data_IF_391174915837
#
_entry.id   IF_391174915837
#
_cell.length_a   1.000
_cell.length_b   1.000
_cell.length_c   1.000
_cell.angle_alpha   90.00
_cell.angle_beta   90.00
_cell.angle_gamma   90.00
#
_symmetry.space_group_name_H-M   'P 1'
#
loop_
_entity.id
_entity.type
_entity.pdbx_description
1 polymer ?
#
# COMPACT_ATOMS: atom_id res chain seq x y z
N UNK A 1 -33.64 36.05 72.11
CA UNK A 1 -33.56 34.99 71.61
C UNK A 1 -33.05 34.19 71.70
N UNK A 2 -33.97 33.20 72.64
CA UNK A 2 -34.39 32.22 72.74
C UNK A 2 -33.68 30.74 72.14
N UNK A 3 -33.01 30.26 72.84
CA UNK A 3 -33.08 28.49 72.92
C UNK A 3 -31.49 27.94 72.04
N UNK A 4 -30.79 27.05 72.67
CA UNK A 4 -30.24 26.41 73.90
C UNK A 4 -30.62 24.76 73.17
N UNK A 5 -29.54 23.92 73.49
CA UNK A 5 -29.33 22.71 74.04
C UNK A 5 -28.88 21.74 72.85
N UNK A 6 -27.16 21.78 73.39
CA UNK A 6 -26.64 20.04 72.87
C UNK A 6 -27.36 18.92 73.43
N UNK A 7 -27.00 17.93 72.67
CA UNK A 7 -27.71 16.35 72.95
C UNK A 7 -27.51 15.25 71.69
N UNK A 8 -25.98 14.85 71.40
CA UNK A 8 -26.09 13.36 72.08
C UNK A 8 -26.02 11.87 71.22
N UNK A 9 -25.08 11.34 70.89
CA UNK A 9 -25.40 9.71 70.11
C UNK A 9 -26.71 8.90 70.24
N UNK A 10 -27.27 8.89 69.79
CA UNK A 10 -27.59 6.52 69.53
C UNK A 10 -27.73 6.90 68.12
N UNK A 11 -27.27 5.30 68.11
CA UNK A 11 -27.46 4.27 67.70
C UNK A 11 -28.43 3.77 66.31
N UNK A 12 -28.30 3.54 65.34
CA UNK A 12 -28.76 2.88 64.16
C UNK A 12 -28.61 1.64 64.09
N UNK A 13 -29.71 0.80 64.63
CA UNK A 13 -29.66 -0.95 64.99
C UNK A 13 -30.81 -1.32 63.78
N UNK A 14 -29.83 -2.67 63.66
CA UNK A 14 -30.57 -3.46 61.88
C UNK A 14 -32.07 -3.19 62.27
N UNK A 15 -32.60 -3.64 60.85
CA UNK A 15 -33.92 -4.60 60.59
C UNK A 15 -33.44 -5.04 59.42
N UNK A 16 -33.03 -6.63 58.80
CA UNK A 16 -32.84 -7.27 58.11
C UNK A 16 -34.65 -7.17 57.69
N UNK A 17 -35.23 -7.28 56.37
CA UNK A 17 -36.42 -7.79 55.53
C UNK A 17 -36.16 -8.35 54.14
N UNK A 18 -36.38 -9.69 54.35
CA UNK A 18 -36.83 -10.90 53.67
C UNK A 18 -35.77 -10.01 51.77
N UNK A 19 -35.55 -11.15 51.34
CA UNK A 19 -34.77 -11.52 49.83
C UNK A 19 -35.73 -12.23 49.20
N UNK A 20 -36.76 -11.20 47.86
CA UNK A 20 -36.95 -10.88 46.87
C UNK A 20 -36.50 -11.26 45.94
N UNK A 21 -36.00 -12.61 45.53
CA UNK A 21 -35.26 -12.63 43.93
C UNK A 21 -35.97 -11.91 42.98
N UNK A 22 -34.88 -10.74 42.81
CA UNK A 22 -35.39 -10.12 41.39
C UNK A 22 -34.48 -10.77 40.26
N UNK A 23 -34.97 -11.52 38.79
CA UNK A 23 -34.10 -12.17 38.61
C UNK A 23 -33.37 -10.90 37.58
N UNK A 24 -32.10 -11.39 37.05
CA UNK A 24 -31.17 -10.06 37.07
C UNK A 24 -31.34 -9.76 35.15
N UNK A 25 -31.84 -8.37 35.37
CA UNK A 25 -31.92 -7.90 34.23
C UNK A 25 -30.77 -8.01 32.88
N UNK A 26 -29.98 -8.91 32.66
CA UNK A 26 -29.21 -9.22 31.73
C UNK A 26 -29.28 -9.70 30.39
N UNK A 27 -30.10 -10.83 30.18
CA UNK A 27 -30.15 -11.34 28.93
C UNK A 27 -31.53 -10.73 28.05
N UNK A 28 -31.85 -9.94 27.73
CA UNK A 28 -32.39 -9.15 26.70
C UNK A 28 -32.10 -8.26 25.58
N UNK A 29 -31.12 -8.11 25.00
CA UNK A 29 -30.61 -6.72 24.55
C UNK A 29 -29.16 -6.91 24.02
N UNK A 30 -29.01 -8.49 23.41
CA UNK A 30 -28.17 -9.17 22.57
C UNK A 30 -27.96 -9.94 21.59
N UNK A 31 -29.20 -9.51 21.09
CA UNK A 31 -29.96 -9.99 19.46
C UNK A 31 -29.86 -9.15 18.28
N UNK A 32 -29.91 -7.77 18.61
CA UNK A 32 -30.19 -6.90 17.35
C UNK A 32 -28.45 -6.11 17.01
N UNK A 33 -27.22 -6.34 17.51
CA UNK A 33 -26.51 -5.58 16.94
C UNK A 33 -25.47 -6.28 16.60
N UNK A 34 -25.06 -7.87 16.11
CA UNK A 34 -24.53 -8.17 15.02
C UNK A 34 -24.59 -7.86 13.54
N UNK A 35 -25.99 -7.99 12.77
CA UNK A 35 -26.10 -7.67 11.66
C UNK A 35 -25.93 -6.28 10.97
N UNK A 36 -25.91 -5.31 11.65
CA UNK A 36 -25.07 -3.59 11.51
C UNK A 36 -23.83 -4.10 11.43
N UNK A 37 -22.74 -4.26 12.32
CA UNK A 37 -21.61 -4.69 12.11
C UNK A 37 -20.90 -6.06 10.94
N UNK A 38 -21.61 -7.13 11.11
CA UNK A 38 -21.46 -7.62 9.43
C UNK A 38 -21.53 -7.24 8.03
N UNK A 39 -22.96 -6.19 8.05
CA UNK A 39 -22.89 -5.33 6.88
C UNK A 39 -22.06 -4.51 6.79
N UNK A 40 -21.61 -3.65 8.25
CA UNK A 40 -20.07 -2.91 7.79
C UNK A 40 -18.89 -3.31 7.12
N UNK A 41 -18.72 -4.67 7.96
CA UNK A 41 -17.29 -5.45 7.82
C UNK A 41 -17.58 -5.64 6.19
N UNK A 42 -18.64 -6.57 5.47
CA UNK A 42 -18.97 -6.81 4.06
C UNK A 42 -19.06 -5.39 3.35
N UNK A 43 -19.24 -4.50 3.65
CA UNK A 43 -19.26 -2.82 3.23
C UNK A 43 -17.67 -2.58 3.05
N UNK A 44 -16.94 -3.21 3.77
CA UNK A 44 -15.03 -2.93 4.13
C UNK A 44 -14.33 -4.08 3.38
N UNK A 45 -15.33 -5.05 3.11
CA UNK A 45 -14.59 -6.20 2.19
C UNK A 45 -14.82 -6.21 1.07
N UNK A 46 -15.96 -5.35 0.46
CA UNK A 46 -16.62 -4.73 -1.29
C UNK A 46 -15.13 -3.69 -1.70
N UNK A 47 -14.12 -3.65 -1.18
CA UNK A 47 -13.04 -2.53 -1.14
C UNK A 47 -12.08 -3.33 -2.58
N UNK A 48 -12.73 -2.67 -3.47
CA UNK A 48 -12.12 -3.33 -4.84
C UNK A 48 -10.56 -3.37 -5.03
N UNK A 49 -9.78 -4.61 -4.70
CA UNK A 49 -8.47 -3.92 -4.78
C UNK A 49 -8.57 -4.40 -6.30
N UNK A 50 -7.88 -2.78 -7.21
CA UNK A 50 -7.39 -3.20 -8.65
C UNK A 50 -6.31 -3.51 -8.97
N UNK A 51 -6.20 -4.99 -8.80
CA UNK A 51 -4.93 -5.68 -8.89
C UNK A 51 -4.87 -5.59 -11.06
N UNK A 52 -3.66 -4.86 -11.26
CA UNK A 52 -3.09 -5.05 -12.87
C UNK A 52 -1.65 -5.40 -12.78
N UNK A 53 -1.78 -6.99 -14.01
CA UNK A 53 0.11 -7.24 -14.11
C UNK A 53 0.64 -7.63 -12.64
N UNK A 54 -0.42 -8.30 -11.92
CA UNK A 54 0.52 -8.66 -10.98
C UNK A 54 0.73 -7.62 -9.64
N UNK A 55 0.83 -6.18 -10.16
CA UNK A 55 0.73 -5.41 -9.01
C UNK A 55 -0.50 -4.91 -8.58
N UNK A 56 -0.43 -4.40 -7.45
CA UNK A 56 -1.61 -3.72 -6.27
C UNK A 56 -1.84 -2.10 -6.62
N UNK A 57 -2.91 -1.49 -7.20
CA UNK A 57 -2.42 0.20 -7.70
C UNK A 57 -2.99 0.87 -5.98
N UNK A 58 -2.66 1.82 -5.78
CA UNK A 58 -2.55 2.98 -4.48
C UNK A 58 -4.19 3.18 -4.95
N UNK A 59 -4.82 3.10 -4.01
CA UNK A 59 -5.99 2.98 -3.90
C UNK A 59 -6.66 4.87 -4.14
N UNK A 60 -5.86 5.38 -3.27
CA UNK A 60 -6.53 7.26 -3.05
C UNK A 60 -6.17 8.00 -4.90
N UNK A 61 -4.96 7.41 -5.43
CA UNK A 61 -4.80 7.54 -6.37
C UNK A 61 -5.75 7.78 -7.58
N UNK A 62 -5.61 8.61 -8.60
CA UNK A 62 -6.07 9.01 -10.17
C UNK A 62 -5.68 7.42 -10.77
N UNK A 63 -6.17 6.89 -11.66
CA UNK A 63 -5.93 6.17 -12.33
C UNK A 63 -4.82 6.05 -13.61
N UNK A 64 -4.70 7.34 -13.82
CA UNK A 64 -3.40 7.92 -14.77
C UNK A 64 -2.28 7.43 -13.90
N UNK A 65 -1.78 7.86 -12.78
CA UNK A 65 -0.64 7.94 -11.83
C UNK A 65 -0.82 6.10 -11.38
N UNK A 66 -2.25 5.81 -11.04
CA UNK A 66 -2.21 4.57 -10.26
C UNK A 66 -1.33 3.64 -11.16
N UNK A 67 -1.95 3.48 -12.68
CA UNK A 67 -0.48 2.53 -13.56
C UNK A 67 0.69 3.02 -13.72
N UNK A 68 1.53 3.91 -13.15
CA UNK A 68 2.94 4.48 -13.49
C UNK A 68 3.51 3.95 -12.43
N UNK A 69 2.61 2.99 -11.80
CA UNK A 69 3.57 2.30 -10.39
C UNK A 69 3.97 0.83 -10.74
N UNK A 70 3.27 0.33 -12.18
CA UNK A 70 3.79 -0.65 -12.95
C UNK A 70 4.78 -0.69 -13.83
N UNK A 71 6.18 -1.61 -13.47
CA UNK A 71 7.14 -1.09 -14.10
C UNK A 71 7.17 -1.78 -15.72
N UNK A 72 7.49 -0.76 -16.57
CA UNK A 72 7.36 -0.56 -17.83
C UNK A 72 6.29 0.60 -18.10
N UNK A 73 5.43 0.81 -17.25
CA UNK A 73 4.74 1.81 -17.40
C UNK A 73 4.67 3.30 -17.24
N UNK A 74 4.49 4.09 -17.81
CA UNK A 74 5.11 6.04 -17.44
C UNK A 74 3.57 6.90 -18.23
N UNK A 75 4.15 7.70 -17.96
CA UNK A 75 2.29 8.79 -17.80
C UNK A 75 1.93 8.43 -19.24
N UNK A 76 3.18 9.17 -20.55
CA UNK A 76 2.34 8.86 -21.28
C UNK A 76 1.84 7.43 -22.19
N UNK A 77 2.10 6.28 -21.81
CA UNK A 77 1.56 4.94 -21.92
C UNK A 77 0.73 5.00 -21.34
N UNK A 78 0.36 5.38 -20.21
CA UNK A 78 -0.85 5.12 -19.21
C UNK A 78 -1.84 6.06 -19.70
N UNK A 79 -1.86 7.18 -20.39
CA UNK A 79 -3.09 8.31 -21.00
C UNK A 79 -3.18 7.39 -22.31
N UNK A 80 -2.24 6.65 -22.77
CA UNK A 80 -2.69 5.86 -24.30
C UNK A 80 -3.60 4.77 -23.71
N UNK A 81 -3.00 4.03 -23.10
CA UNK A 81 -3.51 2.41 -22.50
C UNK A 81 -5.17 3.23 -21.83
N UNK A 82 -5.70 4.42 -21.40
CA UNK A 82 -6.87 4.61 -21.01
C UNK A 82 -7.52 5.36 -22.12
N UNK A 83 -6.90 6.11 -22.70
CA UNK A 83 -7.99 6.31 -24.28
C UNK A 83 -8.13 5.09 -24.66
N UNK A 84 -7.38 4.21 -24.93
CA UNK A 84 -7.66 3.15 -26.26
C UNK A 84 -8.70 2.42 -24.91
N UNK A 85 -8.57 1.92 -23.46
CA UNK A 85 -9.38 1.09 -22.90
C UNK A 85 -10.82 1.94 -22.65
N UNK A 86 -11.31 2.81 -22.90
CA UNK A 86 -12.29 4.25 -22.99
C UNK A 86 -12.42 4.42 -21.50
N UNK A 87 -11.39 4.46 -20.64
CA UNK A 87 -11.83 4.62 -19.25
C UNK A 87 -11.15 6.15 -19.13
N UNK A 88 -12.20 6.48 -18.28
CA UNK A 88 -11.71 8.16 -17.43
C UNK A 88 -10.28 7.88 -17.20
N UNK A 89 -9.21 9.33 -16.94
CA UNK A 89 -8.25 9.30 -16.32
C UNK A 89 -8.76 9.90 -15.04
N UNK A 90 -9.50 10.33 -14.50
CA UNK A 90 -9.91 11.31 -13.22
C UNK A 90 -10.25 10.51 -11.97
N UNK A 91 -10.89 8.82 -12.52
CA UNK A 91 -11.40 8.13 -12.11
C UNK A 91 -10.09 7.26 -10.79
N UNK A 92 -10.52 7.66 -9.24
CA UNK A 92 -9.81 6.98 -8.81
C UNK A 92 -9.13 5.11 -8.60
N UNK A 93 -8.60 4.81 -8.34
CA UNK A 93 -7.91 3.79 -8.64
C UNK A 93 -9.19 2.34 -7.42
N UNK A 94 -9.71 3.14 -6.37
CA UNK A 94 -10.72 2.80 -5.65
C UNK A 94 -12.37 2.22 -6.47
N UNK A 95 -12.37 3.20 -7.64
CA UNK A 95 -13.58 3.74 -8.03
C UNK A 95 -13.93 2.92 -9.36
N UNK A 96 -12.63 1.93 -9.84
CA UNK A 96 -12.21 1.28 -10.89
C UNK A 96 -13.71 0.05 -11.03
N UNK A 97 -14.05 -0.27 -12.28
CA UNK A 97 -14.86 -1.72 -12.14
C UNK A 97 -14.32 -2.60 -12.46
N UNK A 98 -14.82 -3.99 -12.64
CA UNK A 98 -13.94 -5.20 -12.90
C UNK A 98 -14.03 -4.99 -14.22
N UNK A 99 -14.54 -4.87 -14.87
CA UNK A 99 -14.98 -4.07 -16.32
C UNK A 99 -13.97 -3.51 -16.60
N UNK A 100 -13.60 -2.43 -16.42
CA UNK A 100 -12.51 -1.28 -16.80
C UNK A 100 -11.00 -1.81 -16.44
N UNK A 101 -11.01 -2.82 -15.03
CA UNK A 101 -9.67 -3.70 -15.10
C UNK A 101 -9.25 -4.55 -15.99
N UNK A 102 -10.18 -5.52 -16.72
CA UNK A 102 -10.08 -6.19 -17.12
C UNK A 102 -9.79 -5.76 -19.18
N UNK A 103 -10.35 -4.73 -19.09
CA UNK A 103 -10.23 -3.71 -20.34
C UNK A 103 -8.86 -3.07 -20.49
N UNK A 104 -8.51 -2.92 -19.55
CA UNK A 104 -7.06 -2.05 -19.30
C UNK A 104 -5.95 -3.25 -19.06
N UNK A 105 -6.30 -3.97 -19.03
CA UNK A 105 -5.23 -5.72 -18.37
C UNK A 105 -5.47 -6.25 -19.91
N UNK A 106 -5.88 -5.94 -21.05
CA UNK A 106 -5.81 -6.46 -22.42
C UNK A 106 -5.18 -5.69 -22.87
N UNK A 107 -5.63 -4.32 -22.76
CA UNK A 107 -4.55 -3.21 -23.46
C UNK A 107 -3.39 -3.38 -23.22
N UNK A 108 -2.80 -3.57 -21.98
CA UNK A 108 -1.62 -3.84 -21.71
C UNK A 108 -1.23 -5.12 -22.25
N UNK A 109 -1.40 -6.10 -21.70
CA UNK A 109 -0.82 -7.17 -22.37
C UNK A 109 -0.86 -7.45 -24.47
N UNK A 110 -1.77 -6.76 -24.68
CA UNK A 110 -1.12 -6.49 -26.34
C UNK A 110 -0.37 -5.50 -26.85
N UNK A 111 0.09 -4.45 -25.97
CA UNK A 111 0.97 -3.10 -26.47
C UNK A 111 1.90 -3.12 -26.09
N UNK A 112 2.54 -3.31 -24.47
CA UNK A 112 3.76 -4.12 -24.03
C UNK A 112 4.20 -4.86 -23.12
N UNK A 113 5.34 -5.54 -22.80
CA UNK A 113 5.62 -6.16 -22.38
C UNK A 113 6.19 -5.44 -21.15
N UNK A 114 5.44 -5.70 -19.71
CA UNK A 114 5.44 -5.05 -18.24
C UNK A 114 5.72 -5.93 -17.26
N UNK A 115 6.53 -5.42 -16.16
CA UNK A 115 6.90 -5.87 -14.92
C UNK A 115 7.66 -7.36 -15.27
N UNK A 116 7.80 -8.38 -15.14
CA UNK A 116 8.94 -9.19 -14.60
C UNK A 116 9.35 -9.84 -15.96
N UNK A 117 8.52 -9.62 -17.00
CA UNK A 117 9.35 -9.84 -18.12
C UNK A 117 10.19 -8.99 -18.86
N UNK A 118 9.62 -7.48 -18.85
CA UNK A 118 10.67 -6.58 -19.14
C UNK A 118 11.93 -6.69 -18.24
N UNK A 119 11.34 -6.85 -16.33
CA UNK A 119 12.87 -6.90 -15.95
C UNK A 119 13.93 -8.07 -16.68
N UNK A 120 13.08 -9.14 -17.12
CA UNK A 120 14.32 -10.52 -17.79
C UNK A 120 14.99 -10.01 -18.73
N UNK A 121 14.10 -9.80 -19.69
CA UNK A 121 14.58 -9.27 -21.20
C UNK A 121 15.73 -8.06 -20.75
N UNK A 122 15.77 -6.91 -19.78
CA UNK A 122 16.46 -5.97 -19.80
C UNK A 122 17.83 -6.63 -19.19
N UNK A 123 18.01 -7.89 -18.17
CA UNK A 123 18.69 -8.24 -17.61
C UNK A 123 19.47 -9.05 -18.59
N UNK A 124 18.77 -9.91 -19.24
CA UNK A 124 19.13 -10.83 -20.89
C UNK A 124 20.43 -9.84 -21.38
N UNK A 125 19.54 -9.02 -21.74
CA UNK A 125 20.19 -7.68 -22.91
C UNK A 125 21.28 -7.34 -22.22
N UNK A 126 21.99 -7.03 -20.69
CA UNK A 126 22.83 -6.57 -19.84
C UNK A 126 24.25 -7.95 -20.31
N UNK A 127 23.44 -8.99 -19.77
CA UNK A 127 23.93 -10.29 -20.05
C UNK A 127 24.84 -10.90 -21.37
N UNK A 128 24.08 -10.56 -22.70
CA UNK A 128 24.30 -10.64 -23.33
C UNK A 128 25.51 -9.36 -24.02
N UNK A 129 25.55 -8.32 -23.35
CA UNK A 129 26.80 -7.82 -23.82
C UNK A 129 27.87 -7.40 -22.79
N UNK A 130 27.46 -7.92 -21.74
CA UNK A 130 28.97 -8.85 -21.27
C UNK A 130 29.48 -9.98 -21.78
N UNK A 131 28.91 -11.06 -21.96
CA UNK A 131 29.25 -11.94 -22.68
C UNK A 131 30.29 -11.65 -24.73
N UNK A 132 29.74 -10.87 -25.06
CA UNK A 132 30.07 -10.54 -26.32
C UNK A 132 31.40 -9.40 -25.68
N UNK A 133 32.07 -9.40 -24.69
CA UNK A 133 32.73 -8.47 -24.40
C UNK A 133 32.93 -6.89 -25.06
N UNK A 134 31.94 -6.59 -25.38
CA UNK A 134 32.33 -5.22 -26.03
C UNK A 134 32.13 -4.03 -24.57
N UNK A 135 32.74 -3.16 -25.29
CA UNK A 135 32.62 -2.04 -23.94
C UNK A 135 32.12 -1.35 -23.41
N UNK A 136 31.08 -1.90 -23.82
CA UNK A 136 29.85 -1.42 -22.98
C UNK A 136 29.81 -2.63 -21.83
N UNK A 137 29.52 -3.60 -22.30
CA UNK A 137 29.37 -4.66 -21.29
C UNK A 137 30.28 -5.34 -20.44
N UNK A 138 31.89 -4.58 -20.38
CA UNK A 138 32.97 -4.53 -19.76
C UNK A 138 32.60 -3.32 -18.68
N UNK A 139 31.98 -1.96 -19.34
CA UNK A 139 31.46 -1.31 -18.12
C UNK A 139 30.63 -1.62 -16.87
N UNK A 140 29.60 -2.78 -18.09
CA UNK A 140 28.49 -3.12 -16.84
C UNK A 140 29.02 -4.13 -16.18
N UNK A 141 30.00 -5.12 -16.74
CA UNK A 141 30.72 -5.47 -15.11
C UNK A 141 31.43 -5.00 -14.53
N UNK A 142 32.29 -4.25 -14.76
CA UNK A 142 32.96 -3.02 -13.57
C UNK A 142 32.42 -2.52 -12.29
N UNK A 143 31.18 -2.70 -12.86
CA UNK A 143 30.33 -1.08 -12.14
C UNK A 143 30.36 0.59 -12.38
N UNK A 144 30.64 0.35 -13.41
CA UNK A 144 31.07 1.84 -14.27
C UNK A 144 29.83 2.61 -15.36
N UNK A 145 29.92 3.76 -15.44
CA UNK A 145 29.08 4.75 -16.22
C UNK A 145 29.41 4.01 -17.74
N UNK A 146 28.23 3.61 -18.36
CA UNK A 146 28.60 3.23 -20.03
C UNK A 146 28.27 4.19 -20.88
N UNK A 147 27.92 5.28 -20.86
CA UNK A 147 27.46 6.38 -21.62
C UNK A 147 28.72 7.36 -21.78
N UNK A 148 30.06 6.78 -21.56
CA UNK A 148 31.24 7.90 -21.97
C UNK A 148 31.28 9.39 -20.59
N UNK A 149 30.76 8.88 -19.48
CA UNK A 149 30.62 9.70 -18.43
C UNK A 149 32.00 9.96 -17.35
N UNK A 150 32.57 11.40 -17.13
CA UNK A 150 33.31 10.57 -16.57
C UNK A 150 33.52 10.41 -14.89
N UNK A 151 34.39 9.07 -14.62
CA UNK A 151 34.46 8.43 -13.54
C UNK A 151 35.29 8.84 -12.60
N UNK A 152 36.58 10.22 -12.64
CA UNK A 152 37.01 10.74 -11.95
C UNK A 152 36.84 10.99 -10.29
N UNK A 153 35.00 11.98 -10.21
CA UNK A 153 34.73 12.33 -9.49
C UNK A 153 32.94 12.20 -9.02
N UNK A 154 32.42 12.41 -9.84
CA UNK A 154 30.50 12.45 -9.89
C UNK A 154 30.63 10.92 -10.87
N UNK A 155 30.32 9.82 -10.11
CA UNK A 155 30.23 8.44 -10.62
C UNK A 155 28.88 7.49 -9.25
N UNK A 156 28.21 8.48 -8.15
CA UNK A 156 28.24 7.56 -7.15
C UNK A 156 26.76 6.66 -7.57
N UNK A 157 26.11 6.97 -8.30
CA UNK A 157 24.63 6.08 -8.41
C UNK A 157 25.02 4.97 -9.36
N UNK A 158 26.47 5.29 -10.09
CA UNK A 158 26.42 3.78 -10.86
C UNK A 158 27.57 3.24 -9.40
N UNK A 159 28.42 3.59 -9.08
CA UNK A 159 29.76 3.12 -8.12
C UNK A 159 29.30 2.74 -6.79
N UNK A 160 28.35 3.23 -6.02
CA UNK A 160 28.06 3.21 -5.10
C UNK A 160 28.31 3.76 -4.04
N UNK A 161 27.83 4.02 -2.50
CA UNK A 161 28.22 4.80 -1.51
C UNK A 161 29.90 4.66 -1.53
N UNK A 162 30.22 6.37 -1.05
CA UNK A 162 31.60 6.15 -0.98
C UNK A 162 32.27 5.33 -0.15
N UNK A 163 32.92 4.62 -0.54
CA UNK A 163 33.49 3.71 0.38
C UNK A 163 35.17 4.50 0.80
N UNK A 164 35.12 4.85 2.41
CA UNK A 164 36.27 5.21 2.87
C UNK A 164 37.21 4.42 2.40
N UNK A 165 38.45 4.31 2.56
CA UNK A 165 39.67 3.68 2.43
C UNK A 165 40.18 3.93 4.25
N UNK A 166 39.83 3.30 4.84
CA UNK A 166 40.60 3.16 6.36
C UNK A 166 42.24 3.50 5.91
N UNK A 167 42.88 4.93 6.29
CA UNK A 167 43.84 5.03 6.22
C UNK A 167 44.78 4.09 6.98
N UNK A 168 46.05 2.95 6.29
CA UNK A 168 46.64 2.35 6.81
C UNK A 168 47.92 3.71 7.64
N UNK A 169 48.16 3.98 8.52
CA UNK A 169 48.94 5.15 8.89
C UNK A 169 50.57 4.28 8.61
N UNK A 170 50.47 5.73 7.94
CA UNK A 170 52.31 5.08 7.30
C UNK A 170 53.26 5.20 8.53
#
# INVERSE_FOLDING_TARGET
>A
MSKGHGKSRAKISEAKSSRHSVPRRKDAAKAGQDSTSEQQKKKMEEIHMARIAGVDLPRDKRVEIGLTYIYGIGRTSATRILSEAGVSPDIRCRDLTDEDVKKISAVIDETQTVEGDLRREIALNIKRLQEIGCYRGIRHRKGLPVRGQKTKTNARTRKGPKRTVANKKK
#
